data_IF_120421563108
#
_entry.id   IF_120421563108
#
_cell.length_a   1.000
_cell.length_b   1.000
_cell.length_c   1.000
_cell.angle_alpha   90.00
_cell.angle_beta   90.00
_cell.angle_gamma   90.00
#
_symmetry.space_group_name_H-M   'P 1'
#
loop_
_entity.id
_entity.type
_entity.pdbx_description
1 polymer ?
#
# COMPACT_ATOMS: atom_id res chain seq x y z
N UNK A 1 98.43 -30.77 11.27
CA UNK A 1 97.27 -31.38 10.09
C UNK A 1 95.97 -31.05 10.14
N UNK A 2 94.99 -30.82 8.80
CA UNK A 2 94.15 -29.81 8.71
C UNK A 2 92.55 -30.13 9.66
N UNK A 3 92.02 -29.43 10.40
CA UNK A 3 90.54 -29.95 10.70
C UNK A 3 89.47 -29.78 9.50
N UNK A 4 88.87 -30.66 9.43
CA UNK A 4 88.26 -30.88 8.39
C UNK A 4 86.60 -30.35 9.46
N UNK A 5 86.63 -29.75 9.94
CA UNK A 5 85.15 -29.63 11.06
C UNK A 5 84.71 -28.53 10.69
N UNK A 6 85.61 -27.18 10.29
CA UNK A 6 85.12 -25.81 10.07
C UNK A 6 84.62 -25.40 8.48
N UNK A 7 84.52 -26.05 7.34
CA UNK A 7 83.52 -26.44 6.62
C UNK A 7 82.15 -26.90 6.73
N UNK A 8 82.46 -28.69 7.18
CA UNK A 8 80.87 -29.09 7.79
C UNK A 8 79.83 -28.46 8.39
N UNK A 9 80.51 -27.59 9.12
CA UNK A 9 79.70 -26.51 10.49
C UNK A 9 79.33 -25.32 9.50
N UNK A 10 79.90 -25.07 8.44
CA UNK A 10 79.53 -24.16 7.81
C UNK A 10 78.42 -24.30 6.64
N UNK A 11 78.53 -25.37 6.48
CA UNK A 11 77.71 -26.33 5.43
C UNK A 11 76.53 -26.59 5.96
N UNK A 12 76.22 -26.67 7.50
CA UNK A 12 75.01 -27.03 7.77
C UNK A 12 74.08 -25.97 8.19
N UNK A 13 75.47 -24.68 8.35
CA UNK A 13 74.67 -23.55 8.77
C UNK A 13 73.78 -22.91 7.29
N UNK A 14 74.68 -23.36 6.34
CA UNK A 14 74.03 -22.65 4.77
C UNK A 14 73.08 -23.42 4.79
N UNK A 15 72.88 -24.63 5.00
CA UNK A 15 71.74 -25.43 4.65
C UNK A 15 70.44 -24.96 5.58
N UNK A 16 70.99 -25.02 7.10
CA UNK A 16 69.54 -24.29 7.59
C UNK A 16 68.86 -22.37 7.71
N UNK A 17 69.48 -22.01 6.48
CA UNK A 17 69.51 -21.17 6.37
C UNK A 17 68.09 -20.97 5.16
N UNK A 18 68.92 -21.90 4.31
CA UNK A 18 67.94 -22.21 2.95
C UNK A 18 67.00 -22.67 3.36
N UNK A 19 66.41 -23.54 4.37
CA UNK A 19 65.23 -24.27 5.09
C UNK A 19 64.48 -23.13 5.25
N UNK A 20 65.18 -22.22 6.57
CA UNK A 20 64.42 -21.49 6.87
C UNK A 20 63.31 -20.26 5.76
N UNK A 21 64.34 -19.89 4.69
CA UNK A 21 63.74 -18.95 3.49
C UNK A 21 62.73 -19.40 2.50
N UNK A 22 62.24 -20.97 2.58
CA UNK A 22 61.52 -21.48 1.70
C UNK A 22 60.31 -20.99 2.70
N UNK A 23 59.13 -19.90 2.80
CA UNK A 23 58.11 -19.74 4.15
C UNK A 23 57.69 -18.26 3.52
N UNK A 24 57.78 -18.38 1.87
CA UNK A 24 57.82 -17.40 1.23
C UNK A 24 55.78 -18.27 0.31
N UNK A 25 54.87 -18.02 1.25
CA UNK A 25 53.47 -18.90 0.49
C UNK A 25 52.75 -18.95 2.00
N UNK A 26 52.77 -18.30 3.13
CA UNK A 26 51.78 -18.26 4.30
C UNK A 26 50.43 -16.98 4.09
N UNK A 27 49.70 -17.31 3.26
CA UNK A 27 48.21 -16.60 3.21
C UNK A 27 47.88 -16.97 4.93
N UNK A 28 47.79 -15.49 5.30
CA UNK A 28 47.54 -15.28 6.82
C UNK A 28 46.27 -15.48 6.83
N UNK A 29 46.14 -16.56 7.77
CA UNK A 29 44.75 -16.63 7.83
C UNK A 29 44.19 -15.58 8.92
N UNK A 30 43.62 -14.37 8.57
CA UNK A 30 43.52 -13.62 9.32
C UNK A 30 41.75 -13.95 9.39
N UNK A 31 41.50 -13.94 9.82
CA UNK A 31 40.08 -14.54 10.65
C UNK A 31 39.26 -12.99 10.26
N UNK A 32 38.87 -13.36 9.28
CA UNK A 32 38.17 -11.96 8.50
C UNK A 32 36.60 -11.13 9.58
N UNK A 33 37.36 -10.31 10.40
CA UNK A 33 36.23 -9.75 11.18
C UNK A 33 35.11 -9.92 10.73
N UNK A 34 34.53 -10.31 11.36
CA UNK A 34 32.72 -10.37 10.86
C UNK A 34 32.07 -9.27 11.68
N UNK A 35 32.05 -8.38 10.71
CA UNK A 35 31.84 -6.81 11.18
C UNK A 35 29.84 -7.33 11.59
N UNK A 36 29.71 -6.73 12.70
CA UNK A 36 28.54 -6.85 13.01
C UNK A 36 27.52 -6.28 12.25
N UNK A 37 26.40 -7.45 12.04
CA UNK A 37 25.37 -7.00 11.39
C UNK A 37 24.69 -5.74 11.50
N UNK A 38 24.18 -5.14 10.89
CA UNK A 38 23.19 -3.75 11.74
C UNK A 38 22.36 -3.90 11.43
N UNK A 39 21.50 -4.40 12.93
CA UNK A 39 19.36 -4.58 13.06
C UNK A 39 19.51 -3.44 13.04
N UNK A 40 18.19 -3.75 12.03
CA UNK A 40 17.39 -2.63 11.92
C UNK A 40 16.13 -2.90 12.10
N UNK A 41 15.29 -1.91 12.38
CA UNK A 41 13.94 -2.36 13.32
C UNK A 41 12.67 -2.50 12.15
N UNK A 42 12.25 -3.76 12.01
CA UNK A 42 11.81 -4.30 11.21
C UNK A 42 10.50 -4.23 12.30
N UNK A 43 8.85 -4.15 11.07
CA UNK A 43 7.45 -4.37 11.81
C UNK A 43 7.17 -5.43 10.63
N UNK A 44 6.15 -6.92 11.43
CA UNK A 44 5.27 -7.11 10.29
C UNK A 44 4.11 -7.04 9.79
N UNK A 45 3.99 -7.12 8.86
CA UNK A 45 2.87 -6.71 8.41
C UNK A 45 1.85 -8.07 8.83
N UNK A 46 0.60 -7.95 9.05
CA UNK A 46 -0.51 -8.17 8.92
C UNK A 46 -1.87 -8.48 8.06
N UNK A 47 -2.46 -8.90 6.94
CA UNK A 47 -3.46 -8.23 6.98
C UNK A 47 -4.94 -8.06 7.26
N UNK A 48 -5.61 -7.39 7.27
CA UNK A 48 -6.90 -6.81 7.37
C UNK A 48 -7.99 -6.03 6.77
N UNK A 49 -8.90 -6.38 6.99
CA UNK A 49 -10.05 -5.91 6.16
C UNK A 49 -9.79 -4.41 6.03
N UNK A 50 -9.98 -3.77 4.83
CA UNK A 50 -9.99 -1.74 4.57
C UNK A 50 -11.15 -2.08 4.19
N UNK A 51 -11.81 -1.09 5.05
CA UNK A 51 -13.02 -0.37 4.11
C UNK A 51 -12.70 0.60 3.49
N UNK A 52 -13.08 0.90 2.20
CA UNK A 52 -13.15 2.53 1.41
C UNK A 52 -14.38 2.67 1.08
N UNK A 53 -14.88 4.40 1.47
CA UNK A 53 -16.16 4.65 1.38
C UNK A 53 -15.90 5.71 0.31
N UNK A 54 -16.83 6.29 -0.56
CA UNK A 54 -16.70 6.64 -1.82
C UNK A 54 -17.75 7.80 -1.19
N UNK A 55 -18.37 8.99 -1.03
CA UNK A 55 -19.47 9.79 -0.85
C UNK A 55 -19.76 10.63 -2.35
N UNK A 56 -20.54 10.33 -2.65
CA UNK A 56 -21.38 11.47 -3.74
C UNK A 56 -22.51 12.43 -3.83
N UNK A 57 -22.48 13.27 -4.10
CA UNK A 57 -23.45 14.42 -4.09
C UNK A 57 -24.63 13.58 -4.79
N UNK A 58 -25.78 12.97 -4.40
CA UNK A 58 -27.04 13.01 -5.07
C UNK A 58 -28.16 13.71 -5.03
N UNK A 59 -28.92 14.27 -5.96
CA UNK A 59 -30.52 15.14 -5.41
C UNK A 59 -31.54 13.70 -5.65
N UNK A 60 -32.25 13.67 -4.80
CA UNK A 60 -33.74 12.68 -4.97
C UNK A 60 -34.66 13.17 -5.57
N UNK A 61 -35.37 12.58 -6.50
CA UNK A 61 -36.19 13.30 -7.00
C UNK A 61 -37.39 12.25 -7.11
N UNK A 62 -38.90 12.56 -7.52
CA UNK A 62 -39.57 11.59 -7.45
C UNK A 62 -39.71 10.76 -8.66
N UNK A 63 -40.25 9.59 -8.96
CA UNK A 63 -39.87 8.93 -10.23
C UNK A 63 -40.75 9.66 -11.12
N UNK A 64 -41.93 10.32 -10.89
CA UNK A 64 -42.32 10.88 -12.38
C UNK A 64 -42.89 12.53 -11.45
N UNK A 65 -42.67 13.34 -11.91
CA UNK A 65 -43.29 14.68 -10.98
C UNK A 65 -44.19 15.53 -12.17
N UNK A 66 -45.46 15.50 -11.88
CA UNK A 66 -46.50 16.55 -12.78
C UNK A 66 -47.00 17.44 -12.31
N UNK A 67 -47.06 18.38 -13.09
CA UNK A 67 -47.29 19.24 -12.44
C UNK A 67 -48.85 19.88 -12.84
N UNK A 68 -49.83 19.95 -12.11
CA UNK A 68 -51.12 19.77 -12.55
C UNK A 68 -51.56 21.26 -13.02
N UNK A 69 -52.08 21.18 -13.94
CA UNK A 69 -52.53 22.59 -15.01
C UNK A 69 -53.81 22.72 -15.40
N UNK A 70 -54.54 23.87 -15.17
CA UNK A 70 -55.97 23.46 -15.67
C UNK A 70 -56.05 23.68 -17.49
N UNK A 71 -57.20 22.53 -18.16
CA UNK A 71 -56.99 22.71 -19.57
C UNK A 71 -58.20 23.65 -20.01
N UNK A 72 -58.57 24.37 -19.60
CA UNK A 72 -60.13 25.63 -19.84
C UNK A 72 -59.63 26.42 -19.01
N UNK A 73 -60.38 27.37 -19.48
CA UNK A 73 -60.55 28.93 -18.70
C UNK A 73 -61.92 28.45 -17.91
N UNK A 74 -61.68 29.55 -16.87
CA UNK A 74 -62.75 29.41 -15.96
C UNK A 74 -61.90 29.84 -14.48
N UNK A 75 -63.13 29.34 -13.79
CA UNK A 75 -63.03 30.09 -11.95
C UNK A 75 -63.12 28.72 -11.33
N UNK A 76 -62.61 28.46 -10.41
CA UNK A 76 -62.32 27.73 -9.66
C UNK A 76 -63.21 27.73 -8.76
N UNK A 77 -64.21 26.64 -8.20
CA UNK A 77 -65.66 26.12 -7.64
C UNK A 77 -65.22 25.70 -6.59
N UNK A 78 -64.57 24.16 -6.91
CA UNK A 78 -64.67 23.81 -5.68
C UNK A 78 -63.43 22.67 -5.64
N UNK A 79 -62.76 22.28 -4.36
CA UNK A 79 -61.59 21.66 -4.46
C UNK A 79 -62.22 20.21 -3.62
N UNK A 80 -61.74 18.96 -4.37
CA UNK A 80 -61.71 18.07 -3.77
C UNK A 80 -60.81 17.03 -2.46
N UNK A 81 -59.85 17.71 -2.57
CA UNK A 81 -58.40 17.04 -2.51
C UNK A 81 -57.91 18.04 -1.38
N UNK A 82 -57.40 17.31 0.06
CA UNK A 82 -56.92 18.76 0.82
C UNK A 82 -55.19 18.22 0.70
N UNK A 83 -54.52 19.43 1.21
CA UNK A 83 -52.76 19.03 0.60
C UNK A 83 -52.57 18.01 1.33
N UNK A 84 -51.50 17.58 1.13
CA UNK A 84 -50.42 16.34 0.89
C UNK A 84 -50.81 14.88 0.72
N UNK A 85 -52.53 14.57 0.84
CA UNK A 85 -53.51 13.51 0.19
C UNK A 85 -52.76 12.48 -0.53
N UNK A 86 -52.69 11.26 -0.59
CA UNK A 86 -52.99 10.35 -1.75
C UNK A 86 -53.99 10.54 -2.78
N UNK A 87 -53.40 10.57 -4.14
CA UNK A 87 -55.05 10.51 -4.88
C UNK A 87 -54.43 9.61 -6.29
N UNK A 88 -55.61 9.07 -6.44
CA UNK A 88 -55.66 8.13 -7.84
C UNK A 88 -56.08 8.47 -8.98
N UNK A 89 -55.10 7.70 -10.40
CA UNK A 89 -55.64 8.49 -11.27
C UNK A 89 -56.97 8.79 -11.58
N UNK A 90 -57.44 9.26 -12.58
CA UNK A 90 -58.98 9.78 -12.60
C UNK A 90 -59.84 10.50 -11.56
N UNK A 91 -59.16 10.35 -10.28
CA UNK A 91 -60.02 11.16 -9.02
C UNK A 91 -60.18 12.73 -9.37
N UNK A 92 -61.14 13.02 -9.39
CA UNK A 92 -61.40 14.35 -9.52
C UNK A 92 -60.53 15.05 -7.79
N UNK A 93 -60.08 16.12 -8.58
CA UNK A 93 -59.37 16.99 -7.67
C UNK A 93 -59.55 18.67 -7.51
N UNK A 94 -60.30 19.03 -8.82
CA UNK A 94 -60.87 20.42 -9.16
C UNK A 94 -62.03 20.49 -10.07
N UNK A 95 -63.04 21.48 -9.70
CA UNK A 95 -64.18 21.37 -10.57
C UNK A 95 -63.84 23.24 -10.76
N UNK A 96 -63.92 23.45 -12.23
CA UNK A 96 -64.02 24.84 -12.73
C UNK A 96 -65.24 25.44 -13.33
N UNK A 97 -65.92 26.45 -13.23
CA UNK A 97 -66.92 27.10 -13.11
C UNK A 97 -66.60 28.06 -14.99
N UNK A 98 -67.33 27.69 -15.80
CA UNK A 98 -67.12 28.54 -16.85
C UNK A 98 -67.77 30.10 -16.79
N UNK A 99 -67.29 30.75 -17.68
CA UNK A 99 -67.21 32.48 -17.28
C UNK A 99 -68.87 32.55 -18.15
#
# INVERSE_FOLDING_TARGET
MSNNRIPVLSLVVFVWSVVSSCRSGGGSDEALAVMPTPELPVMTLDTTTALTIRDYAALLEGTENVDLRPQVSGYLEKIFVEEGRFVTAGQPLFTHKDR
#
